data_IF_106768770701
#
_entry.id   IF_106768770701
#
_cell.length_a   1.000
_cell.length_b   1.000
_cell.length_c   1.000
_cell.angle_alpha   90.00
_cell.angle_beta   90.00
_cell.angle_gamma   90.00
#
_symmetry.space_group_name_H-M   'P 1'
#
loop_
_entity.id
_entity.type
_entity.pdbx_description
1 polymer ?
#
# COMPACT_ATOMS: atom_id res chain seq x y z
N UNK A 1 0.35 -31.89 -29.40
CA UNK A 1 1.11 -31.38 -29.02
C UNK A 1 2.11 -30.76 -27.78
N UNK A 2 2.87 -30.57 -26.70
CA UNK A 2 2.67 -30.36 -25.57
C UNK A 2 4.32 -29.20 -26.12
N UNK A 3 4.20 -27.90 -25.86
CA UNK A 3 5.04 -26.77 -26.32
C UNK A 3 5.40 -26.42 -24.76
N UNK A 4 7.02 -27.20 -24.92
CA UNK A 4 7.57 -26.55 -23.23
C UNK A 4 8.20 -24.95 -23.13
N UNK A 5 7.85 -24.58 -22.00
CA UNK A 5 8.49 -23.27 -22.28
C UNK A 5 10.49 -23.11 -22.70
N UNK A 6 10.15 -21.65 -22.81
CA UNK A 6 11.57 -21.93 -23.55
C UNK A 6 12.61 -21.75 -22.74
N UNK A 7 13.97 -22.09 -23.51
CA UNK A 7 15.21 -22.27 -22.64
C UNK A 7 15.37 -21.78 -21.66
N UNK A 8 15.08 -20.32 -21.92
CA UNK A 8 15.88 -19.41 -21.17
C UNK A 8 14.67 -18.38 -19.97
N UNK A 9 13.62 -19.61 -19.71
CA UNK A 9 12.05 -18.86 -18.98
C UNK A 9 12.59 -19.09 -17.58
N UNK A 10 13.00 -17.61 -16.65
CA UNK A 10 13.07 -17.46 -15.26
C UNK A 10 11.53 -18.07 -14.42
N UNK A 11 11.53 -18.79 -13.78
CA UNK A 11 10.84 -19.32 -12.71
C UNK A 11 11.05 -18.48 -11.65
N UNK A 12 10.08 -17.76 -10.98
CA UNK A 12 10.54 -16.81 -9.47
C UNK A 12 9.05 -16.64 -9.24
N UNK A 13 9.26 -15.92 -7.74
CA UNK A 13 8.07 -15.37 -7.22
C UNK A 13 8.43 -13.86 -7.03
N UNK A 14 7.35 -13.04 -6.87
CA UNK A 14 7.38 -11.67 -6.76
C UNK A 14 6.69 -11.27 -5.17
N UNK A 15 7.39 -10.61 -4.55
CA UNK A 15 6.88 -9.86 -3.73
C UNK A 15 6.72 -8.13 -3.19
N UNK A 16 6.07 -7.35 -2.61
CA UNK A 16 6.35 -5.83 -1.84
C UNK A 16 7.03 -5.77 -0.72
N UNK A 17 7.47 -5.04 -0.55
CA UNK A 17 8.18 -5.11 0.91
C UNK A 17 6.89 -4.62 2.23
N UNK A 18 6.41 -3.52 1.41
CA UNK A 18 5.10 -3.01 2.78
C UNK A 18 4.14 -4.26 2.80
N UNK A 19 3.76 -5.41 1.90
CA UNK A 19 3.46 -6.56 1.91
C UNK A 19 3.37 -7.47 2.86
N UNK A 20 4.81 -7.64 3.09
CA UNK A 20 5.48 -8.66 3.76
C UNK A 20 6.58 -8.23 5.10
N UNK A 21 7.15 -6.95 5.30
CA UNK A 21 7.76 -6.53 6.05
C UNK A 21 8.09 -6.40 7.42
N UNK A 22 6.97 -5.98 7.45
CA UNK A 22 5.86 -5.20 8.88
C UNK A 22 7.10 -4.28 9.06
N UNK A 23 7.37 -4.22 10.83
CA UNK A 23 7.95 -3.59 10.97
C UNK A 23 8.19 -1.90 10.45
N UNK A 24 7.00 -1.78 10.40
CA UNK A 24 6.52 -0.18 9.45
C UNK A 24 7.37 1.27 9.94
N UNK A 25 7.56 0.91 11.37
CA UNK A 25 7.99 2.34 12.19
C UNK A 25 9.20 2.20 12.96
N UNK A 26 10.38 0.89 12.71
CA UNK A 26 11.37 0.50 12.98
C UNK A 26 12.82 1.18 12.89
N UNK A 27 13.16 1.32 13.27
CA UNK A 27 15.26 1.90 13.17
C UNK A 27 14.96 3.59 11.95
N UNK A 28 13.95 4.11 12.39
CA UNK A 28 13.40 5.42 11.95
C UNK A 28 13.06 5.20 10.68
N UNK A 29 12.40 4.15 10.14
CA UNK A 29 12.16 4.35 8.66
C UNK A 29 10.25 4.79 8.47
N UNK A 30 10.48 6.46 7.78
CA UNK A 30 9.68 7.01 7.27
C UNK A 30 8.48 6.16 7.42
N UNK A 31 6.61 6.81 6.91
CA UNK A 31 5.74 5.40 6.73
C UNK A 31 5.53 6.16 5.30
N UNK A 32 4.89 5.12 5.07
CA UNK A 32 4.65 4.99 3.74
C UNK A 32 3.17 4.68 3.28
N UNK A 33 2.32 5.66 1.96
CA UNK A 33 0.83 5.72 2.20
C UNK A 33 0.36 4.52 2.74
N UNK A 34 0.62 3.52 2.49
CA UNK A 34 -0.49 2.40 2.73
C UNK A 34 -0.26 2.18 3.83
N UNK A 35 1.15 2.96 4.88
CA UNK A 35 1.09 2.26 6.80
C UNK A 35 -0.49 3.28 6.93
N UNK A 36 -0.71 4.24 6.32
CA UNK A 36 -2.39 4.66 7.03
C UNK A 36 -3.64 3.73 6.31
N UNK A 37 -3.44 3.22 5.70
CA UNK A 37 -4.03 1.92 5.35
C UNK A 37 -5.63 1.19 6.17
N UNK A 38 -6.36 0.83 5.43
CA UNK A 38 -7.12 0.10 6.43
C UNK A 38 -6.71 -1.26 5.87
N UNK A 39 -6.62 -2.16 7.44
CA UNK A 39 -6.35 -3.49 7.07
C UNK A 39 -7.19 -4.18 6.01
N UNK A 40 -6.58 -5.54 5.55
CA UNK A 40 -7.30 -6.34 3.95
C UNK A 40 -8.35 -7.04 4.97
N UNK A 41 -9.76 -6.68 4.02
CA UNK A 41 -10.88 -7.45 4.32
C UNK A 41 -11.43 -8.04 3.16
N UNK A 42 -12.05 -9.26 3.22
CA UNK A 42 -13.19 -9.62 1.96
C UNK A 42 -13.87 -9.27 1.16
N UNK A 43 -14.63 -8.48 1.63
CA UNK A 43 -15.77 -7.73 1.20
C UNK A 43 -15.53 -5.95 1.21
N UNK A 44 -14.79 -5.80 1.77
CA UNK A 44 -14.55 -3.76 1.63
C UNK A 44 -13.04 -3.99 1.01
N UNK A 45 -13.49 -2.79 0.25
CA UNK A 45 -12.05 -2.64 -0.67
C UNK A 45 -11.13 -1.08 0.96
N UNK A 46 -9.93 -1.24 0.90
CA UNK A 46 -9.12 -0.88 1.60
C UNK A 46 -8.91 1.16 1.14
N UNK A 47 -8.99 1.95 2.31
CA UNK A 47 -9.05 3.39 2.19
C UNK A 47 -8.03 4.06 2.70
N UNK A 48 -7.18 4.90 2.62
CA UNK A 48 -6.09 5.79 3.49
C UNK A 48 -6.69 6.62 3.96
N UNK A 49 -6.18 6.95 5.59
CA UNK A 49 -6.92 7.87 6.56
C UNK A 49 -5.94 8.97 5.99
N UNK A 50 -6.49 10.29 6.36
CA UNK A 50 -5.69 11.49 6.64
C UNK A 50 -6.72 12.58 7.84
N UNK A 51 -5.57 13.42 8.06
CA UNK A 51 -6.64 14.96 7.95
C UNK A 51 -6.84 15.95 7.29
N UNK A 52 -7.63 16.48 7.13
CA UNK A 52 -8.02 17.46 6.36
C UNK A 52 -7.29 19.00 6.79
N UNK A 53 -6.95 19.81 6.18
CA UNK A 53 -6.85 21.07 6.83
C UNK A 53 -7.45 21.71 7.95
N UNK A 54 -8.43 21.35 8.32
CA UNK A 54 -9.37 21.69 9.10
C UNK A 54 -9.40 20.77 10.49
N UNK A 55 -8.36 19.62 10.29
CA UNK A 55 -8.60 18.81 11.33
C UNK A 55 -9.27 17.83 11.14
N UNK A 56 -10.33 18.02 10.63
CA UNK A 56 -11.32 16.72 10.57
C UNK A 56 -10.71 15.27 9.58
N UNK A 57 -11.21 14.31 9.71
CA UNK A 57 -10.53 12.95 9.38
C UNK A 57 -11.38 12.14 8.12
N UNK A 58 -10.62 12.39 6.93
CA UNK A 58 -11.27 12.13 5.27
C UNK A 58 -10.57 10.84 5.10
N UNK A 59 -11.18 9.86 4.01
CA UNK A 59 -10.75 8.93 3.65
C UNK A 59 -10.78 8.95 1.89
N UNK A 60 -9.69 8.13 1.01
CA UNK A 60 -9.49 8.24 -0.01
C UNK A 60 -8.83 6.99 -0.49
N UNK A 61 -8.85 6.63 -1.76
CA UNK A 61 -8.20 5.46 -2.64
C UNK A 61 -6.65 5.42 -2.36
N UNK A 62 -6.49 3.95 -2.44
CA UNK A 62 -4.55 4.07 -2.43
C UNK A 62 -4.62 4.76 -3.45
N UNK A 63 -3.49 5.63 -4.32
CA UNK A 63 -2.84 6.13 -5.28
C UNK A 63 -3.73 7.45 -5.16
N UNK A 64 -4.33 7.67 -5.06
CA UNK A 64 -4.96 9.07 -5.34
C UNK A 64 -4.14 10.51 -4.07
N UNK A 65 -4.20 11.77 -4.60
CA UNK A 65 -3.47 12.53 -4.20
C UNK A 65 -4.49 13.27 -3.18
N UNK A 66 -3.69 13.41 -1.77
CA UNK A 66 -4.28 14.08 -0.70
C UNK A 66 -5.13 15.67 -1.00
N UNK A 67 -6.07 15.70 -0.16
CA UNK A 67 -6.68 16.76 -0.48
C UNK A 67 -5.53 18.36 -0.52
N UNK A 68 -5.56 19.53 -1.01
CA UNK A 68 -4.66 20.47 -0.43
C UNK A 68 -4.73 20.87 1.16
N UNK A 69 -3.90 20.86 1.38
CA UNK A 69 -3.26 21.29 2.81
C UNK A 69 -3.35 19.82 3.95
N UNK A 70 -4.45 18.90 3.41
CA UNK A 70 -4.24 17.64 4.12
C UNK A 70 -2.66 16.94 4.25
N UNK A 71 -3.06 16.12 5.40
CA UNK A 71 -1.40 15.65 5.78
C UNK A 71 -2.02 13.91 6.38
N UNK A 72 -0.97 13.15 5.91
CA UNK A 72 -1.42 11.60 6.53
C UNK A 72 -1.52 11.64 7.99
N UNK A 73 -1.96 10.90 8.85
CA UNK A 73 -2.33 10.90 10.04
C UNK A 73 -2.76 9.72 10.48
#
# INVERSE_FOLDING_TARGET
MQMPFPDKFVWGGSISAAQCEGAWDEDGKSPVQVDFGDPGTTTNNRYIHYLNADGTRGKMRQFDHLPKGAKYE
#
